data_IF_668121222320
#
_entry.id   IF_668121222320
#
_cell.length_a   1.000
_cell.length_b   1.000
_cell.length_c   1.000
_cell.angle_alpha   90.00
_cell.angle_beta   90.00
_cell.angle_gamma   90.00
#
_symmetry.space_group_name_H-M   'P 1'
#
loop_
_entity.id
_entity.type
_entity.pdbx_description
1 polymer ?
#
# COMPACT_ATOMS: atom_id res chain seq x y z
N UNK A 1 4.07 -7.87 10.47
CA UNK A 1 4.41 -7.92 9.90
C UNK A 1 5.73 -8.05 10.06
N UNK A 2 6.33 -9.39 9.45
CA UNK A 2 7.95 -9.39 10.48
C UNK A 2 8.73 -9.28 8.94
N UNK A 3 10.07 -8.46 9.06
CA UNK A 3 11.06 -7.61 8.24
C UNK A 3 11.36 -9.18 7.36
N UNK A 4 11.77 -9.08 5.91
CA UNK A 4 12.56 -10.26 5.43
C UNK A 4 13.85 -10.13 5.40
N UNK A 5 14.52 -11.21 5.64
CA UNK A 5 16.01 -11.39 5.36
C UNK A 5 16.45 -10.51 3.87
N UNK A 6 15.86 -10.68 2.93
CA UNK A 6 16.28 -10.16 1.81
C UNK A 6 15.57 -8.11 1.62
N UNK A 7 16.50 -7.30 1.54
CA UNK A 7 15.96 -5.93 2.05
C UNK A 7 15.13 -5.77 0.96
N UNK A 8 15.39 -6.39 -0.22
CA UNK A 8 14.62 -5.98 -1.86
C UNK A 8 13.42 -6.10 -1.70
N UNK A 9 12.86 -7.53 -1.03
CA UNK A 9 11.73 -7.99 -0.81
C UNK A 9 11.15 -7.70 0.51
N UNK A 10 11.63 -6.97 0.95
CA UNK A 10 11.08 -6.35 2.66
C UNK A 10 10.50 -5.58 2.28
N UNK A 11 8.82 -5.69 2.49
CA UNK A 11 7.95 -4.41 2.55
C UNK A 11 8.46 -3.60 3.53
N UNK A 12 8.95 -3.52 5.05
CA UNK A 12 9.10 -2.51 6.13
C UNK A 12 10.24 -2.11 5.42
N UNK A 13 11.75 -2.27 4.87
CA UNK A 13 12.43 -2.02 4.19
C UNK A 13 12.48 -0.82 2.96
N UNK A 14 11.28 -1.50 2.28
CA UNK A 14 10.88 -0.43 0.74
C UNK A 14 9.99 0.55 1.30
N UNK A 15 9.24 0.27 2.29
CA UNK A 15 8.82 1.77 3.24
C UNK A 15 9.18 2.37 3.93
N UNK A 16 10.53 1.55 4.51
CA UNK A 16 11.73 3.02 5.03
C UNK A 16 12.41 4.01 4.42
N UNK A 17 13.00 3.12 3.16
CA UNK A 17 13.53 4.20 2.04
C UNK A 17 12.28 5.10 1.19
N UNK A 18 11.28 4.42 1.35
CA UNK A 18 10.11 5.39 1.03
C UNK A 18 9.95 6.60 1.67
N UNK A 19 9.84 6.43 3.18
CA UNK A 19 9.56 7.45 3.87
C UNK A 19 10.78 8.09 4.37
N UNK A 20 12.54 7.96 3.92
CA UNK A 20 13.69 8.60 4.06
C UNK A 20 13.61 9.12 2.48
N UNK A 21 13.07 9.12 1.93
CA UNK A 21 13.37 9.68 0.23
C UNK A 21 12.47 10.97 0.78
N UNK A 22 11.06 10.95 1.11
CA UNK A 22 9.85 11.65 1.73
C UNK A 22 10.23 12.46 2.24
N UNK A 23 10.64 12.54 3.48
CA UNK A 23 10.52 13.44 5.28
C UNK A 23 12.71 14.03 4.99
N UNK A 24 13.17 13.62 4.36
CA UNK A 24 14.25 13.85 3.98
C UNK A 24 14.74 15.46 2.71
N UNK A 25 13.56 14.80 2.01
CA UNK A 25 13.85 15.73 0.20
C UNK A 25 12.76 16.05 0.07
N UNK A 26 11.70 15.86 0.56
CA UNK A 26 10.54 15.71 -0.34
C UNK A 26 9.30 16.92 0.52
N UNK A 27 9.34 16.25 1.76
CA UNK A 27 8.37 16.96 2.61
C UNK A 27 8.91 16.89 4.33
N UNK A 28 8.28 18.02 4.62
CA UNK A 28 8.51 18.63 6.51
C UNK A 28 8.53 16.88 7.13
N UNK A 29 9.48 16.55 8.27
CA UNK A 29 9.05 14.99 8.83
C UNK A 29 7.87 15.76 9.73
N UNK A 30 7.35 14.41 9.65
CA UNK A 30 6.13 14.05 10.26
C UNK A 30 6.08 14.97 12.27
N UNK A 31 5.20 15.41 12.60
CA UNK A 31 4.95 15.73 13.66
C UNK A 31 4.33 14.78 14.53
N UNK A 32 4.84 14.15 15.59
CA UNK A 32 4.51 13.05 16.22
C UNK A 32 3.90 13.30 18.08
N UNK A 33 4.07 14.73 17.43
CA UNK A 33 3.20 15.63 18.76
C UNK A 33 1.91 16.12 18.48
N UNK A 34 1.98 16.04 17.18
CA UNK A 34 0.21 15.77 16.70
C UNK A 34 -0.52 14.72 16.29
N UNK A 35 -1.45 14.38 17.11
CA UNK A 35 -2.17 13.31 16.41
C UNK A 35 -3.09 12.92 14.58
N UNK A 36 -2.98 14.50 14.90
CA UNK A 36 -4.37 14.66 13.65
C UNK A 36 -3.46 14.58 12.31
N UNK A 37 -1.89 15.34 12.02
CA UNK A 37 -1.15 14.94 11.53
C UNK A 37 -0.80 13.83 11.23
N UNK A 38 -0.26 12.99 12.32
CA UNK A 38 -0.09 11.50 12.03
C UNK A 38 -1.54 10.66 11.40
N UNK A 39 -2.24 11.20 11.84
CA UNK A 39 -3.90 10.41 10.80
C UNK A 39 -4.03 10.90 9.34
N UNK A 40 -3.90 12.00 9.49
CA UNK A 40 -4.42 12.17 7.87
C UNK A 40 -3.28 12.30 6.91
N UNK A 41 -2.26 12.05 6.99
CA UNK A 41 -0.78 11.26 6.32
C UNK A 41 -0.96 10.16 5.45
N UNK A 42 -1.52 10.24 4.14
CA UNK A 42 -1.62 8.63 4.13
C UNK A 42 -0.39 8.00 3.43
N UNK A 43 0.10 6.71 3.86
CA UNK A 43 1.45 6.37 3.71
C UNK A 43 1.66 6.49 2.36
N UNK A 44 0.79 5.78 1.30
CA UNK A 44 1.23 6.37 -0.15
C UNK A 44 0.38 7.62 -0.62
N UNK A 45 1.16 8.27 -0.65
CA UNK A 45 0.37 9.34 -1.35
C UNK A 45 0.22 9.83 -3.18
N UNK A 46 -0.77 10.92 -3.25
CA UNK A 46 -0.70 11.35 -4.41
C UNK A 46 0.83 12.32 -4.91
N UNK A 47 1.11 12.33 -5.57
CA UNK A 47 2.19 13.65 -5.88
C UNK A 47 1.90 14.53 -5.64
N UNK A 48 0.82 15.60 -5.15
CA UNK A 48 0.77 16.39 -5.37
C UNK A 48 -0.78 17.01 -4.01
N UNK A 49 -0.30 15.67 -3.41
CA UNK A 49 -1.70 16.18 -2.27
C UNK A 49 -0.99 15.25 -0.91
N UNK A 50 -0.60 15.30 -0.06
CA UNK A 50 -0.67 14.61 1.36
C UNK A 50 -1.07 13.59 1.73
N UNK A 51 -2.22 14.25 1.91
CA UNK A 51 -3.40 13.55 2.65
C UNK A 51 -4.41 12.91 1.58
N UNK A 52 -4.47 12.59 0.06
CA UNK A 52 -4.93 11.77 -0.48
C UNK A 52 -4.23 10.91 -1.05
N UNK A 53 -4.68 10.02 -1.19
CA UNK A 53 -4.18 8.45 -1.24
C UNK A 53 -4.02 8.13 -2.51
N UNK A 54 -3.20 7.63 -3.20
CA UNK A 54 -2.29 7.54 -4.56
C UNK A 54 -4.24 6.64 -5.25
N UNK A 55 -4.65 7.24 -6.07
CA UNK A 55 -5.74 7.18 -7.09
C UNK A 55 -5.80 5.41 -7.82
N UNK A 56 -6.55 4.49 -7.65
CA UNK A 56 -6.09 3.16 -8.09
C UNK A 56 -5.39 2.75 -9.58
N UNK A 57 -6.14 3.98 -10.52
CA UNK A 57 -5.93 3.77 -11.75
C UNK A 57 -4.30 3.99 -12.16
N UNK A 58 -4.06 5.33 -10.89
CA UNK A 58 -2.07 5.52 -11.30
C UNK A 58 -1.58 4.84 -10.80
N UNK A 59 -2.02 3.63 -9.67
CA UNK A 59 -1.69 2.41 -8.86
C UNK A 59 -1.36 1.25 -10.15
N UNK A 60 -2.29 1.09 -10.99
CA UNK A 60 -2.91 -0.31 -11.85
C UNK A 60 -1.77 0.73 -13.33
N UNK A 61 -1.73 1.74 -13.30
CA UNK A 61 -0.64 2.39 -15.01
C UNK A 61 0.54 1.98 -14.12
N UNK A 62 1.23 1.97 -12.73
CA UNK A 62 2.30 1.83 -12.43
C UNK A 62 2.71 0.54 -12.36
N UNK A 63 2.27 -0.59 -12.10
CA UNK A 63 2.55 -2.12 -11.90
C UNK A 63 2.30 -2.10 -13.71
N UNK A 64 1.61 -1.73 -14.12
CA UNK A 64 2.03 -2.05 -15.70
C UNK A 64 2.89 -1.33 -16.39
N UNK A 65 3.53 -0.79 -16.15
CA UNK A 65 4.76 -0.15 -16.25
C UNK A 65 6.01 -1.40 -16.04
N UNK A 66 5.86 -0.97 -14.24
CA UNK A 66 6.95 -2.12 -13.99
C UNK A 66 6.95 -3.73 -14.36
N UNK A 67 5.47 -4.05 -15.07
CA UNK A 67 5.53 -5.64 -15.20
C UNK A 67 6.24 -5.55 -17.10
N UNK A 68 5.67 -4.52 -17.86
CA UNK A 68 6.88 -3.97 -18.79
C UNK A 68 7.83 -4.21 -18.91
N UNK A 69 8.55 -3.02 -17.89
CA UNK A 69 9.59 -2.87 -18.03
C UNK A 69 10.57 -4.70 -17.16
N UNK A 70 9.82 -5.45 -17.14
CA UNK A 70 10.26 -6.46 -16.37
C UNK A 70 9.95 -7.66 -17.44
N UNK A 71 9.76 -7.30 -18.35
CA UNK A 71 9.09 -8.31 -19.46
C UNK A 71 8.24 -9.65 -19.26
N UNK A 72 6.95 -9.10 -18.08
CA UNK A 72 5.81 -9.77 -17.61
C UNK A 72 4.73 -10.03 -18.29
N UNK A 73 4.30 -10.67 -18.66
CA UNK A 73 3.23 -10.55 -19.46
C UNK A 73 2.05 -10.86 -18.48
N UNK A 74 1.27 -10.13 -18.29
CA UNK A 74 -0.55 -10.56 -16.60
C UNK A 74 -1.49 -10.21 -18.06
N UNK A 75 -2.11 -10.76 -18.14
CA UNK A 75 -3.23 -11.57 -18.59
C UNK A 75 -4.35 -11.02 -17.56
N UNK A 76 -4.48 -11.26 -16.11
CA UNK A 76 -5.89 -10.86 -15.21
C UNK A 76 -4.83 -10.27 -14.39
N UNK A 77 -5.50 -8.91 -13.51
CA UNK A 77 -5.00 -7.94 -12.44
C UNK A 77 -5.12 -8.83 -11.38
N UNK A 78 -3.27 -9.13 -11.16
CA UNK A 78 -3.06 -9.73 -9.93
C UNK A 78 -3.04 -9.50 -8.28
N UNK A 79 -3.06 -7.62 -8.58
CA UNK A 79 -2.31 -6.87 -7.85
C UNK A 79 -3.40 -6.43 -6.78
N UNK A 80 -4.82 -6.44 -7.56
CA UNK A 80 -5.87 -6.44 -6.40
C UNK A 80 -5.91 -7.37 -5.63
N UNK A 81 -5.54 -6.66 -3.81
CA UNK A 81 -5.71 -7.40 -3.29
C UNK A 81 -7.52 -7.59 -2.54
N UNK A 82 -8.15 -8.13 -3.78
CA UNK A 82 -9.52 -8.16 -3.36
C UNK A 82 -9.79 -9.40 -2.99
N UNK A 83 -8.66 -10.44 -2.77
CA UNK A 83 -9.24 -11.57 -2.19
C UNK A 83 -8.21 -11.82 -0.96
N UNK A 84 -7.08 -10.94 -0.59
CA UNK A 84 -6.58 -10.87 0.39
C UNK A 84 -7.22 -10.61 2.17
N UNK A 85 -7.97 -9.92 2.18
CA UNK A 85 -8.50 -9.56 3.43
C UNK A 85 -9.27 -10.35 3.56
N UNK A 86 -9.98 -10.92 2.22
CA UNK A 86 -10.39 -12.15 2.93
C UNK A 86 -10.21 -13.40 3.42
N UNK A 87 -9.06 -13.99 2.56
CA UNK A 87 -8.35 -14.67 3.04
C UNK A 87 -8.20 -14.51 4.60
N UNK A 88 -7.43 -13.75 4.64
CA UNK A 88 -6.85 -12.82 5.94
C UNK A 88 -8.09 -12.63 7.36
N UNK A 89 -9.12 -12.67 6.49
CA UNK A 89 -10.43 -12.79 7.96
C UNK A 89 -11.06 -14.36 8.04
N UNK A 90 -10.58 -15.10 6.71
CA UNK A 90 -11.14 -16.47 6.78
C UNK A 90 -10.26 -17.35 7.93
N UNK A 91 -9.06 -16.84 8.12
CA UNK A 91 -8.08 -17.17 8.38
C UNK A 91 -8.04 -16.70 9.77
N UNK A 92 -7.92 -15.57 10.16
CA UNK A 92 -9.00 -15.07 11.81
C UNK A 92 -9.92 -15.90 12.42
N UNK A 93 -11.31 -16.68 11.54
CA UNK A 93 -11.97 -17.31 12.01
C UNK A 93 -13.27 -16.61 11.78
N UNK A 94 -12.83 -15.33 10.93
CA UNK A 94 -14.76 -14.37 10.80
C UNK A 94 -15.40 -15.04 9.78
N UNK A 95 -16.44 -14.89 10.33
CA UNK A 95 -17.63 -15.35 9.26
C UNK A 95 -18.07 -14.47 8.26
N UNK A 96 -17.87 -15.64 7.09
CA UNK A 96 -17.89 -15.24 5.65
C UNK A 96 -19.11 -14.14 5.45
N UNK A 97 -20.31 -13.94 6.12
CA UNK A 97 -21.28 -12.75 5.88
C UNK A 97 -20.96 -11.64 6.78
N UNK A 98 -19.66 -11.50 7.79
CA UNK A 98 -19.31 -10.12 7.87
C UNK A 98 -18.08 -9.89 7.40
N UNK A 99 -17.08 -10.82 6.41
CA UNK A 99 -16.47 -10.59 5.61
C UNK A 99 -17.06 -9.95 3.75
N UNK A 100 -18.22 -10.51 3.56
CA UNK A 100 -19.02 -9.75 2.99
C UNK A 100 -19.77 -8.39 2.80
N UNK A 101 -20.06 -8.08 4.51
CA UNK A 101 -20.60 -7.21 4.39
C UNK A 101 -19.55 -5.63 4.55
N UNK A 102 -17.99 -6.24 5.34
CA UNK A 102 -16.95 -5.86 4.92
C UNK A 102 -16.66 -4.98 4.11
N UNK A 103 -16.50 -6.07 2.78
CA UNK A 103 -15.84 -5.63 1.90
C UNK A 103 -16.88 -5.35 0.29
N UNK A 104 -18.08 -4.73 0.75
CA UNK A 104 -19.10 -4.13 0.20
C UNK A 104 -19.43 -5.52 -1.00
N UNK A 105 -20.15 -6.54 -0.56
CA UNK A 105 -20.43 -7.68 -1.50
C UNK A 105 -22.13 -7.47 -1.30
#
# INVERSE_FOLDING_TARGET
FLPHVNPVLCPVAALGMSFLLRFNFLEPPMNFEDPHDLHERCVLRAQTCRTAPLVYSTQNSHFLAAYRTARIHVTKVTHQGRGQGQRDCDEAGIETPQISRLAGY
#
